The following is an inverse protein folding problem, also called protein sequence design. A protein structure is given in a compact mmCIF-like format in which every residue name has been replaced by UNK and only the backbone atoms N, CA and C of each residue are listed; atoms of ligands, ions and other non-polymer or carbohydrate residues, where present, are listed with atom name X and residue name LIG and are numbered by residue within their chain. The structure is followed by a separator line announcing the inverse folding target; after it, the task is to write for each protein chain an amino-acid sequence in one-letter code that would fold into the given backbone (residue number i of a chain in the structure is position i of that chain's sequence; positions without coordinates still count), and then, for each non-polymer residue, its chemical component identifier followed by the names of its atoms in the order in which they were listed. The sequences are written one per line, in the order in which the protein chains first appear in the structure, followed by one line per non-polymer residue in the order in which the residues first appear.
data_IF_039839074442
#
_entry.id   IF_039839074442
#
_cell.length_a   1.000
_cell.length_b   1.000
_cell.length_c   1.000
_cell.angle_alpha   90.00
_cell.angle_beta   90.00
_cell.angle_gamma   90.00
#
_symmetry.space_group_name_H-M   'P 1'
#
loop_
_entity.id
_entity.type
_entity.pdbx_description
1 polymer ?
#
# COMPACT_ATOMS: atom_id res chain seq x y z
N UNK A 1 58.12 15.06 21.52
CA UNK A 1 58.24 13.73 21.10
C UNK A 1 58.01 13.75 19.90
N UNK A 2 58.81 13.78 18.65
CA UNK A 2 57.61 13.96 17.61
C UNK A 2 57.34 12.80 17.35
N UNK A 3 56.17 12.38 16.51
CA UNK A 3 55.05 12.01 16.49
C UNK A 3 56.00 11.22 14.84
N UNK A 4 56.23 9.82 14.79
CA UNK A 4 56.59 9.53 13.60
C UNK A 4 55.70 9.44 12.10
N UNK A 5 56.05 10.13 11.13
CA UNK A 5 55.35 10.55 9.87
C UNK A 5 54.97 9.29 9.19
N UNK A 6 55.37 8.44 9.13
CA UNK A 6 54.71 6.72 9.55
C UNK A 6 53.70 6.42 9.97
N UNK A 7 53.51 6.48 11.35
CA UNK A 7 52.12 6.57 12.22
C UNK A 7 51.03 7.13 11.97
N UNK A 8 51.67 8.57 11.64
CA UNK A 8 50.28 9.77 10.92
C UNK A 8 49.52 8.88 9.16
N UNK A 9 50.23 8.50 8.72
CA UNK A 9 50.27 8.10 7.21
C UNK A 9 48.95 6.87 7.66
N UNK A 10 50.29 5.74 8.29
CA UNK A 10 49.08 4.41 8.98
C UNK A 10 47.72 4.92 9.45
N UNK A 11 47.57 6.15 10.59
CA UNK A 11 46.43 6.12 11.16
C UNK A 11 45.33 6.72 9.84
N UNK A 12 45.89 7.63 8.69
CA UNK A 12 45.14 8.16 8.03
C UNK A 12 44.61 7.46 6.67
N UNK A 13 45.32 6.00 6.82
CA UNK A 13 45.59 4.90 5.61
C UNK A 13 44.22 3.62 5.84
N UNK A 14 44.06 3.71 6.74
CA UNK A 14 43.05 3.02 7.77
C UNK A 14 41.86 3.19 7.46
N UNK A 15 41.17 4.16 7.76
CA UNK A 15 40.05 5.08 7.35
C UNK A 15 39.82 4.79 5.88
N UNK A 16 40.64 5.08 4.87
CA UNK A 16 40.04 4.98 3.94
C UNK A 16 40.32 3.67 3.39
N UNK A 17 41.29 3.04 3.68
CA UNK A 17 40.77 1.41 3.35
C UNK A 17 39.67 0.90 3.89
N UNK A 18 38.88 0.91 4.90
CA UNK A 18 37.73 1.04 5.44
C UNK A 18 36.77 1.22 4.91
N UNK A 19 36.27 2.72 4.06
CA UNK A 19 35.98 3.13 3.25
C UNK A 19 35.84 2.59 2.28
N UNK A 20 36.45 2.27 1.51
CA UNK A 20 36.78 1.80 -0.15
C UNK A 20 36.02 0.37 0.16
N UNK A 21 36.60 -0.30 1.07
CA UNK A 21 36.08 -2.49 1.27
C UNK A 21 34.44 -1.95 1.81
N UNK A 22 33.65 -1.30 2.50
CA UNK A 22 32.22 -1.16 2.57
C UNK A 22 31.67 -0.11 1.38
N UNK A 23 32.39 0.32 0.71
CA UNK A 23 31.83 0.85 -0.65
C UNK A 23 31.82 -0.04 -1.58
N UNK A 24 32.96 -0.97 -1.82
CA UNK A 24 32.66 -2.07 -2.55
C UNK A 24 32.22 -3.42 -2.36
N UNK A 25 31.44 -3.81 -0.78
CA UNK A 25 30.78 -4.18 -0.39
C UNK A 25 29.71 -3.79 -0.23
N UNK A 26 28.88 -2.58 -0.14
CA UNK A 26 27.99 -2.09 -0.25
C UNK A 26 26.82 -2.79 -0.63
N UNK A 27 26.59 -2.91 -1.56
CA UNK A 27 25.85 -3.98 -2.30
C UNK A 27 25.35 -4.91 -1.87
N UNK A 28 25.98 -5.94 -1.60
CA UNK A 28 26.09 -7.08 -0.59
C UNK A 28 25.73 -6.72 0.59
N UNK A 29 25.64 -5.74 1.47
CA UNK A 29 25.54 -5.72 3.05
C UNK A 29 23.92 -4.64 2.67
N UNK A 30 23.46 -4.23 1.76
CA UNK A 30 22.28 -3.32 1.81
C UNK A 30 21.52 -3.32 0.20
N UNK A 31 22.27 -4.42 -0.17
CA UNK A 31 21.26 -4.72 -1.83
C UNK A 31 19.93 -5.20 -1.15
N UNK A 32 18.51 -5.29 -1.81
CA UNK A 32 17.68 -6.51 -1.41
C UNK A 32 18.11 -7.60 -1.49
N UNK A 33 17.12 -8.13 -0.65
CA UNK A 33 17.33 -10.03 -0.83
C UNK A 33 17.32 -10.15 -2.28
N UNK A 34 17.99 -11.02 -2.66
CA UNK A 34 18.15 -11.53 -4.12
C UNK A 34 17.61 -13.15 -3.58
N UNK A 35 15.69 -13.19 -4.00
CA UNK A 35 14.64 -14.52 -3.42
C UNK A 35 14.93 -14.79 -4.79
N UNK A 36 15.48 -16.16 -4.71
CA UNK A 36 16.14 -17.21 -5.93
C UNK A 36 14.68 -17.34 -6.66
N UNK A 37 14.69 -17.00 -8.18
CA UNK A 37 13.42 -17.06 -8.51
C UNK A 37 12.86 -16.01 -9.16
N UNK A 38 12.54 -14.79 -8.11
CA UNK A 38 12.51 -13.75 -8.16
C UNK A 38 12.75 -12.86 -9.59
N UNK A 39 11.91 -12.08 -10.15
CA UNK A 39 12.24 -11.14 -11.03
C UNK A 39 12.40 -9.96 -10.58
N UNK A 40 12.97 -9.01 -11.35
CA UNK A 40 13.78 -7.71 -10.78
C UNK A 40 12.78 -6.97 -11.56
N UNK A 41 11.04 -6.80 -11.32
CA UNK A 41 10.35 -6.73 -12.31
C UNK A 41 9.16 -4.97 -11.92
N UNK A 42 9.71 -4.78 -10.83
CA UNK A 42 9.06 -3.37 -9.94
C UNK A 42 8.78 -2.42 -11.19
N UNK A 43 10.16 -1.80 -12.17
CA UNK A 43 9.94 -1.19 -13.40
C UNK A 43 9.29 -1.37 -13.89
N UNK A 44 8.46 -2.62 -14.28
CA UNK A 44 7.10 -2.86 -15.44
C UNK A 44 5.86 -3.01 -14.31
N UNK A 45 5.60 -2.69 -13.18
CA UNK A 45 4.43 -2.42 -12.27
C UNK A 45 4.02 -1.10 -12.66
N UNK A 46 2.14 -1.47 -13.76
CA UNK A 46 1.57 -0.34 -13.93
C UNK A 46 0.83 -0.06 -12.74
N UNK A 47 0.71 0.99 -11.83
CA UNK A 47 -0.73 1.47 -11.02
C UNK A 47 -1.80 1.73 -11.99
N UNK A 48 -3.25 1.16 -11.08
CA UNK A 48 -4.17 1.43 -11.88
C UNK A 48 -4.74 2.76 -11.03
N UNK A 49 -4.87 3.97 -11.63
CA UNK A 49 -5.23 5.31 -11.19
C UNK A 49 -6.43 5.48 -10.20
N UNK A 50 -6.30 5.77 -9.05
CA UNK A 50 -7.42 5.63 -8.28
C UNK A 50 -7.92 7.03 -8.16
N UNK A 51 -9.16 7.08 -7.82
CA UNK A 51 -10.22 8.54 -8.20
C UNK A 51 -10.44 8.38 -6.76
N UNK A 52 -9.42 8.53 -5.81
CA UNK A 52 -9.38 8.88 -4.24
C UNK A 52 -8.07 8.27 -3.19
N UNK A 53 -7.62 8.80 -2.49
CA UNK A 53 -6.52 8.43 -1.63
C UNK A 53 -6.41 7.06 -0.96
N UNK A 54 -5.64 6.61 -0.49
CA UNK A 54 -5.32 5.54 0.83
C UNK A 54 -6.18 4.34 0.62
N UNK A 55 -5.82 3.74 -0.66
CA UNK A 55 -6.35 2.53 -0.33
C UNK A 55 -5.39 1.79 0.48
N UNK A 56 -5.94 0.86 1.37
CA UNK A 56 -5.21 0.38 2.35
C UNK A 56 -5.51 -1.69 2.44
N UNK A 57 -6.55 -1.87 1.97
CA UNK A 57 -6.93 -3.27 1.41
C UNK A 57 -7.67 -3.30 0.00
N UNK A 58 -7.47 -4.49 -0.62
CA UNK A 58 -8.03 -4.78 -1.58
C UNK A 58 -8.87 -6.66 -1.65
N UNK A 59 -9.99 -6.81 -1.94
CA UNK A 59 -10.84 -8.04 -2.13
C UNK A 59 -10.98 -7.98 -3.51
N UNK A 60 -11.04 -9.75 -4.22
CA UNK A 60 -12.23 -9.75 -5.03
C UNK A 60 -13.54 -10.58 -4.91
N UNK A 61 -14.50 -10.83 -5.86
CA UNK A 61 -15.20 -10.87 -5.48
C UNK A 61 -15.17 -13.12 -5.58
N UNK A 62 -16.41 -14.04 -5.32
CA UNK A 62 -16.88 -14.83 -5.90
C UNK A 62 -16.30 -15.35 -7.24
N UNK A 63 -16.91 -14.06 -8.06
CA UNK A 63 -16.90 -14.07 -9.56
C UNK A 63 -15.65 -13.52 -10.27
N UNK A 64 -14.86 -13.44 -9.52
CA UNK A 64 -13.82 -12.89 -9.67
C UNK A 64 -13.73 -11.40 -10.51
N UNK A 65 -14.36 -11.03 -9.83
CA UNK A 65 -14.48 -9.38 -10.20
C UNK A 65 -14.06 -8.51 -9.06
N UNK A 66 -13.11 -7.24 -9.75
CA UNK A 66 -12.64 -5.97 -8.70
C UNK A 66 -11.53 -5.95 -9.44
N UNK A 67 -10.03 -5.51 -8.64
CA UNK A 67 -10.15 -5.36 -7.14
C UNK A 67 -11.62 -4.26 -6.20
N UNK A 68 -11.70 -4.93 -5.56
CA UNK A 68 -12.43 -3.88 -4.64
C UNK A 68 -11.55 -3.08 -3.83
N UNK A 69 -11.70 -1.88 -3.48
CA UNK A 69 -10.57 -1.10 -2.26
C UNK A 69 -10.93 -0.15 -1.68
N UNK A 70 -11.05 -0.18 -0.23
CA UNK A 70 -11.31 1.04 0.25
C UNK A 70 -10.96 2.53 0.28
N UNK A 71 -11.39 3.41 -0.02
CA UNK A 71 -10.68 5.17 0.16
C UNK A 71 -10.79 5.85 1.37
N UNK A 72 -9.84 7.40 1.55
CA UNK A 72 -10.15 8.14 2.93
C UNK A 72 -11.73 8.42 3.01
N UNK A 73 -12.18 8.41 2.00
CA UNK A 73 -13.84 9.48 1.68
C UNK A 73 -14.69 8.58 2.42
N UNK A 74 -14.52 7.40 2.69
CA UNK A 74 -15.28 6.23 3.17
C UNK A 74 -16.26 5.27 2.13
N UNK A 75 -15.47 5.75 1.08
CA UNK A 75 -15.59 4.70 -0.11
C UNK A 75 -15.19 3.52 0.02
N UNK A 76 -16.18 2.53 -1.24
CA UNK A 76 -15.60 1.19 -1.59
C UNK A 76 -15.51 1.07 -2.91
N UNK A 77 -14.69 1.05 -3.37
CA UNK A 77 -14.80 1.28 -5.35
C UNK A 77 -14.60 -0.25 -5.46
N UNK A 78 -15.16 -0.08 -6.88
CA UNK A 78 -14.96 -1.73 -7.91
C UNK A 78 -14.27 -0.97 -9.44
N UNK A 79 -13.16 -2.19 -9.22
CA UNK A 79 -12.44 -1.93 -10.83
C UNK A 79 -13.37 -2.78 -11.80
N UNK A 80 -13.26 -2.32 -12.67
CA UNK A 80 -13.70 -3.06 -14.04
C UNK A 80 -13.38 -3.33 -15.26
N UNK A 81 -11.85 -3.09 -14.86
CA UNK A 81 -10.92 -2.84 -16.33
C UNK A 81 -10.33 -1.59 -16.58
N UNK A 82 -9.90 -1.92 -18.08
CA UNK A 82 -9.23 -0.06 -18.23
C UNK A 82 -10.35 0.27 -18.65
N UNK A 83 -11.39 0.13 -19.69
CA UNK A 83 -12.06 0.53 -20.26
C UNK A 83 -13.00 0.80 -19.62
N UNK A 84 -13.96 0.50 -18.53
CA UNK A 84 -14.72 0.86 -17.68
C UNK A 84 -14.73 1.29 -16.41
N UNK A 85 -13.43 1.36 -15.84
CA UNK A 85 -12.90 2.08 -14.87
C UNK A 85 -13.24 1.72 -13.51
N UNK A 86 -13.83 2.78 -12.42
CA UNK A 86 -13.88 2.71 -11.48
C UNK A 86 -15.35 2.68 -11.10
N UNK A 87 -15.82 1.99 -10.33
CA UNK A 87 -17.63 2.43 -10.05
C UNK A 87 -17.22 2.65 -8.38
N UNK A 88 -18.33 3.40 -7.99
CA UNK A 88 -18.90 3.14 -6.71
C UNK A 88 -19.86 2.21 -6.19
N UNK A 89 -19.05 1.41 -5.59
CA UNK A 89 -19.52 0.05 -4.76
C UNK A 89 -20.37 0.29 -3.40
N UNK A 90 -19.85 0.90 -2.42
CA UNK A 90 -20.51 0.86 -1.46
C UNK A 90 -19.99 2.28 -0.29
N UNK A 91 -20.44 2.65 0.32
CA UNK A 91 -19.59 3.56 1.51
C UNK A 91 -20.50 3.13 2.66
N UNK A 92 -19.46 3.36 3.85
CA UNK A 92 -20.06 3.28 4.88
C UNK A 92 -20.77 4.11 6.13
N UNK A 93 -21.00 5.72 5.27
CA UNK A 93 -21.66 6.59 6.21
C UNK A 93 -22.51 7.32 5.02
N UNK A 94 -23.76 7.67 5.29
CA UNK A 94 -24.97 7.83 4.70
C UNK A 94 -24.90 9.42 4.57
N UNK A 95 -24.06 10.09 5.21
CA UNK A 95 -23.94 11.38 4.92
C UNK A 95 -22.32 11.88 4.59
N UNK A 96 -22.28 12.38 3.51
CA UNK A 96 -20.90 12.72 2.85
C UNK A 96 -21.01 14.25 1.80
N UNK A 97 -21.79 15.08 2.29
CA UNK A 97 -21.53 16.23 1.73
C UNK A 97 -20.06 17.07 2.43
N UNK A 98 -19.32 16.28 3.29
CA UNK A 98 -18.47 17.04 3.85
C UNK A 98 -17.17 15.89 3.96
N UNK A 99 -17.11 15.05 3.32
CA UNK A 99 -16.34 14.18 2.97
C UNK A 99 -15.33 14.86 2.07
N UNK A 100 -13.93 14.41 2.13
CA UNK A 100 -12.82 14.89 1.53
C UNK A 100 -12.00 13.88 0.68
N UNK A 101 -11.65 13.58 -0.32
CA UNK A 101 -11.08 12.69 -0.62
C UNK A 101 -9.79 12.59 -0.54
N UNK A 102 -9.10 13.66 0.15
CA UNK A 102 -7.34 13.69 0.89
C UNK A 102 -7.34 13.46 2.30
N UNK A 103 -8.63 13.76 2.97
CA UNK A 103 -8.64 14.33 4.20
C UNK A 103 -9.49 13.26 4.93
N UNK A 104 -9.01 12.29 6.09
CA UNK A 104 -9.41 11.52 6.60
C UNK A 104 -10.47 12.33 7.70
N UNK A 105 -11.61 12.32 7.20
CA UNK A 105 -12.93 12.87 8.17
C UNK A 105 -13.80 11.73 9.00
N UNK A 106 -13.80 11.40 10.21
CA UNK A 106 -13.97 10.08 11.34
C UNK A 106 -16.11 10.24 10.67
N UNK A 107 -16.86 10.84 10.59
CA UNK A 107 -18.15 11.03 10.07
C UNK A 107 -18.13 10.40 8.37
N UNK A 108 -16.87 10.27 7.59
CA UNK A 108 -17.74 9.58 6.55
C UNK A 108 -17.00 8.08 6.41
N UNK A 109 -16.28 7.88 7.28
CA UNK A 109 -15.80 6.39 7.71
C UNK A 109 -14.73 6.17 7.13
N UNK A 110 -14.00 5.12 7.30
CA UNK A 110 -12.58 4.80 7.00
C UNK A 110 -12.50 3.30 6.82
N UNK A 111 -12.66 2.90 5.35
CA UNK A 111 -13.02 1.29 5.24
C UNK A 111 -11.30 1.08 4.76
N UNK A 112 -10.83 0.10 5.98
CA UNK A 112 -9.35 -0.19 6.03
C UNK A 112 -9.10 -2.07 5.44
N UNK A 113 -10.27 -2.90 5.52
CA UNK A 113 -10.14 -3.93 5.79
C UNK A 113 -11.48 -4.29 4.66
N UNK A 114 -11.37 -5.40 4.00
CA UNK A 114 -12.74 -6.09 2.92
C UNK A 114 -12.57 -7.45 2.90
N UNK A 115 -13.16 -8.60 3.12
CA UNK A 115 -13.64 -9.56 2.53
C UNK A 115 -14.85 -10.07 2.53
N UNK A 116 -14.94 -10.64 1.09
CA UNK A 116 -16.26 -11.29 0.76
C UNK A 116 -16.69 -12.35 1.95
N UNK A 117 -17.77 -12.69 2.31
CA UNK A 117 -18.25 -13.72 2.51
C UNK A 117 -19.12 -15.12 1.19
N UNK A 118 -17.69 -15.70 0.41
CA UNK A 118 -18.12 -16.27 -0.68
C UNK A 118 -19.98 -16.88 -0.65
N UNK A 119 -20.56 -17.53 0.52
CA UNK A 119 -21.23 -18.01 0.30
C UNK A 119 -22.29 -17.11 0.03
N UNK A 120 -22.58 -16.07 0.26
CA UNK A 120 -23.64 -14.72 0.22
C UNK A 120 -23.55 -13.63 -0.54
N UNK A 121 -21.77 -13.49 -0.57
CA UNK A 121 -21.73 -12.56 -1.54
C UNK A 121 -21.61 -10.88 -1.07
N UNK A 122 -21.88 -11.44 0.53
CA UNK A 122 -21.71 -10.47 1.44
C UNK A 122 -20.42 -9.58 1.59
N UNK A 123 -20.25 -8.57 1.43
CA UNK A 123 -18.83 -7.57 1.64
C UNK A 123 -18.34 -7.34 3.49
N UNK A 124 -17.97 -8.06 3.90
CA UNK A 124 -17.58 -7.59 5.27
C UNK A 124 -16.61 -6.65 5.21
N UNK A 125 -16.81 -5.55 6.07
CA UNK A 125 -15.92 -3.73 5.97
C UNK A 125 -15.49 -3.75 7.10
N UNK A 126 -14.16 -3.94 7.64
CA UNK A 126 -13.56 -3.66 8.84
C UNK A 126 -13.34 -1.53 8.61
N UNK A 127 -14.14 -1.08 9.01
CA UNK A 127 -14.14 0.45 8.82
C UNK A 127 -13.50 1.29 10.08
N UNK A 128 -12.53 1.96 10.48
CA UNK A 128 -11.81 2.51 11.17
C UNK A 128 -12.36 2.81 12.11
N UNK A 129 -13.75 3.87 12.09
CA UNK A 129 -14.25 4.53 12.60
C UNK A 129 -16.16 3.54 12.99
N UNK A 130 -16.10 3.22 12.51
CA UNK A 130 -17.43 2.74 12.74
C UNK A 130 -17.45 0.77 12.71
N UNK A 131 -16.51 0.49 13.11
CA UNK A 131 -15.91 -1.02 13.57
C UNK A 131 -16.68 -2.28 12.21
N UNK A 132 -16.33 -3.43 12.05
CA UNK A 132 -17.18 -3.93 11.43
C UNK A 132 -18.58 -3.76 10.97
N UNK A 133 -18.74 -3.68 9.70
CA UNK A 133 -19.96 -2.93 8.93
C UNK A 133 -19.91 -4.30 7.79
N UNK A 134 -21.38 -4.47 7.17
CA UNK A 134 -21.66 -5.30 5.82
C UNK A 134 -22.29 -4.79 5.01
N UNK A 135 -22.32 -4.69 3.67
CA UNK A 135 -22.77 -4.60 2.61
C UNK A 135 -23.18 -5.82 1.75
N UNK A 136 -24.37 -6.08 1.04
CA UNK A 136 -25.08 -6.94 0.19
C UNK A 136 -23.97 -6.82 -1.15
N UNK A 137 -24.07 -8.23 -2.24
CA UNK A 137 -24.00 -8.03 -3.34
C UNK A 137 -23.52 -7.17 -3.79
N UNK A 138 -25.08 -6.22 -4.01
CA UNK A 138 -25.68 -5.05 -5.33
C UNK A 138 -24.44 -3.97 -3.97
N UNK A 139 -23.86 -4.20 -3.17
CA UNK A 139 -23.52 -2.54 -2.51
C UNK A 139 -24.20 -1.60 -1.87
N UNK A 140 -23.82 -0.28 -2.11
CA UNK A 140 -24.92 0.78 -1.22
C UNK A 140 -24.41 0.57 -0.04
N UNK A 141 -25.55 1.43 1.08
CA UNK A 141 -24.93 1.28 2.52
C UNK A 141 -24.76 0.37 3.52
N UNK A 142 -23.64 0.20 3.63
CA UNK A 142 -23.44 -0.80 4.43
C UNK A 142 -24.02 -0.56 6.22
#
# INVERSE_FOLDING_TARGET
MPISQRVITQIAAVPVILAVLCYLFWSSIIGPENLKGSKKVLQLAKTIPLPGDGPESLEFDSQGEGPYVGVTDGRILKWRGEELGWLDFAHTSPHRENCSRHEVVPSCGRPLGLSFYRKTGDLYICDGYFGIMKVGPEGGLA
#
